data_IF_920048162929
#
_entry.id   IF_920048162929
#
_cell.length_a   1.000
_cell.length_b   1.000
_cell.length_c   1.000
_cell.angle_alpha   90.00
_cell.angle_beta   90.00
_cell.angle_gamma   90.00
#
_symmetry.space_group_name_H-M   'P 1'
#
loop_
_entity.id
_entity.type
_entity.pdbx_description
1 polymer ?
#
# COMPACT_ATOMS: atom_id res chain seq x y z
N UNK A 1 -26.59 9.59 3.94
CA UNK A 1 -25.17 8.67 4.01
C UNK A 1 -24.08 9.99 3.92
N UNK A 2 -23.63 10.07 5.14
CA UNK A 2 -22.32 11.07 5.84
C UNK A 2 -21.65 10.58 5.87
N UNK A 3 -20.54 10.67 4.65
CA UNK A 3 -18.93 9.87 4.80
C UNK A 3 -18.03 10.64 5.53
N UNK A 4 -17.51 10.63 6.12
CA UNK A 4 -16.24 11.23 6.79
C UNK A 4 -15.31 10.64 6.42
N UNK A 5 -13.91 11.02 6.78
CA UNK A 5 -11.99 10.48 6.27
C UNK A 5 -12.11 10.84 8.29
N UNK A 6 -11.57 9.35 8.56
CA UNK A 6 -10.60 9.28 9.69
C UNK A 6 -9.34 8.39 8.93
N UNK A 7 -8.22 8.83 10.43
CA UNK A 7 -6.70 7.97 10.17
C UNK A 7 -6.89 6.79 10.35
N UNK A 8 -6.14 6.02 9.98
CA UNK A 8 -6.47 4.85 10.88
C UNK A 8 -4.87 4.50 11.76
N UNK A 9 -5.14 3.53 12.39
CA UNK A 9 -3.50 3.51 13.50
C UNK A 9 -3.72 2.44 13.87
N UNK A 10 -2.38 2.07 14.52
CA UNK A 10 -2.56 0.19 15.31
C UNK A 10 -3.95 -0.45 15.63
N UNK A 11 -4.89 0.40 16.47
CA UNK A 11 -5.70 -0.17 16.64
C UNK A 11 -7.15 -0.84 15.62
N UNK A 12 -6.84 0.49 14.77
CA UNK A 12 -7.83 0.32 12.79
C UNK A 12 -7.29 0.19 11.81
N UNK A 13 -6.53 -0.56 11.93
CA UNK A 13 -5.16 -0.48 10.57
C UNK A 13 -6.01 -1.97 9.63
N UNK A 14 -6.09 -3.27 10.71
CA UNK A 14 -6.72 -4.00 10.44
C UNK A 14 -7.84 -3.81 9.31
N UNK A 15 -8.92 -2.86 9.20
CA UNK A 15 -10.05 -2.72 8.72
C UNK A 15 -9.33 -2.52 7.07
N UNK A 16 -8.08 -2.13 6.83
CA UNK A 16 -7.43 -1.79 5.59
C UNK A 16 -6.71 -3.27 5.25
N UNK A 17 -6.04 -4.32 6.32
CA UNK A 17 -5.73 -5.56 5.70
C UNK A 17 -6.78 -6.55 5.61
N UNK A 18 -7.74 -6.55 6.17
CA UNK A 18 -9.32 -7.59 5.71
C UNK A 18 -10.02 -7.07 4.75
N UNK A 19 -9.49 -6.12 4.12
CA UNK A 19 -9.89 -5.58 3.01
C UNK A 19 -9.15 -6.18 1.63
N UNK A 20 -7.86 -5.95 1.83
CA UNK A 20 -6.46 -6.60 1.37
C UNK A 20 -7.01 -8.03 0.88
N UNK A 21 -7.09 -8.95 2.43
CA UNK A 21 -7.30 -10.18 2.01
C UNK A 21 -8.90 -10.67 1.39
N UNK A 22 -10.05 -10.01 1.53
CA UNK A 22 -10.89 -10.20 0.89
C UNK A 22 -11.05 -9.61 -0.70
N UNK A 23 -10.12 -8.70 -0.88
CA UNK A 23 -9.76 -8.44 -2.50
C UNK A 23 -8.75 -9.81 -3.02
N UNK A 24 -8.46 -11.05 -2.22
CA UNK A 24 -7.61 -11.67 -2.49
C UNK A 24 -5.95 -11.09 -2.64
N UNK A 25 -5.16 -10.37 -1.80
CA UNK A 25 -4.41 -9.53 -2.09
C UNK A 25 -3.17 -10.58 -1.22
N UNK A 26 -3.31 -10.90 0.02
CA UNK A 26 -3.20 -11.84 1.09
C UNK A 26 -1.53 -11.25 1.07
N UNK A 27 -2.02 -9.88 2.33
CA UNK A 27 -1.37 -9.19 3.00
C UNK A 27 -0.74 -10.20 4.22
N UNK A 28 0.70 -9.84 4.38
CA UNK A 28 2.23 -10.54 5.17
C UNK A 28 0.65 -9.98 6.50
N UNK A 29 1.06 -11.17 7.63
CA UNK A 29 0.67 -11.10 9.17
C UNK A 29 1.26 -10.04 9.75
N UNK A 30 2.00 -9.26 9.73
CA UNK A 30 2.62 -8.56 10.03
C UNK A 30 3.19 -7.04 8.78
N UNK A 31 2.09 -6.76 8.11
CA UNK A 31 2.58 -5.76 7.12
C UNK A 31 1.60 -4.62 7.84
N UNK A 32 0.42 -4.57 8.37
CA UNK A 32 -0.14 -3.11 8.93
C UNK A 32 1.27 -2.85 9.84
N UNK A 33 1.74 -3.74 10.96
CA UNK A 33 2.16 -2.42 11.75
C UNK A 33 3.66 -2.38 11.01
N UNK A 34 4.83 -3.08 9.88
CA UNK A 34 5.38 -2.62 9.11
C UNK A 34 5.17 -1.81 8.75
N UNK A 35 3.87 -1.14 7.94
CA UNK A 35 3.70 0.14 7.23
C UNK A 35 3.16 0.91 7.84
N UNK A 36 2.68 0.82 9.43
CA UNK A 36 2.17 2.36 10.11
C UNK A 36 3.83 2.48 10.98
N UNK A 37 4.66 1.74 10.83
CA UNK A 37 6.21 2.23 11.53
C UNK A 37 6.92 3.01 10.36
N UNK A 38 6.28 2.62 8.82
CA UNK A 38 7.12 3.72 7.49
C UNK A 38 6.25 4.87 7.72
N UNK A 39 5.32 4.79 7.80
CA UNK A 39 4.26 6.58 8.03
C UNK A 39 3.47 6.35 8.76
N UNK A 40 3.13 6.66 10.29
CA UNK A 40 1.84 6.63 11.02
C UNK A 40 0.45 7.50 10.51
N UNK A 41 1.13 8.60 9.86
CA UNK A 41 0.02 9.23 9.49
C UNK A 41 -0.23 8.82 8.14
N UNK A 42 0.22 8.16 7.71
CA UNK A 42 -0.04 8.01 5.97
C UNK A 42 -1.68 6.80 5.85
N UNK A 43 -2.25 6.36 6.64
CA UNK A 43 -3.53 5.55 6.26
C UNK A 43 -4.67 6.45 7.23
N UNK A 44 -5.93 5.45 5.85
CA UNK A 44 -6.78 6.48 6.07
C UNK A 44 -8.14 5.63 5.77
N UNK A 45 -9.13 5.53 6.54
CA UNK A 45 -10.29 4.72 6.26
C UNK A 45 -11.47 5.73 6.29
N UNK A 46 -12.58 5.94 5.25
CA UNK A 46 -13.44 6.54 4.96
C UNK A 46 -14.54 5.69 5.25
N UNK A 47 -15.67 6.46 6.02
CA UNK A 47 -16.88 5.77 7.29
C UNK A 47 -18.13 6.66 6.73
N UNK A 48 -18.90 5.65 6.82
CA UNK A 48 -20.39 5.72 6.62
C UNK A 48 -21.19 5.44 8.24
N UNK A 49 -21.20 6.73 9.12
CA UNK A 49 -21.59 6.82 10.30
C UNK A 49 -19.66 6.16 11.31
N UNK A 50 -19.83 5.11 11.75
CA UNK A 50 -19.34 4.91 12.40
C UNK A 50 -18.72 3.23 12.00
N UNK A 51 -19.39 3.15 10.65
CA UNK A 51 -18.65 1.59 9.58
C UNK A 51 -17.58 2.28 8.85
N UNK A 52 -16.58 1.77 9.13
CA UNK A 52 -15.62 1.31 7.66
C UNK A 52 -15.92 0.84 6.11
N UNK A 53 -16.27 1.87 5.60
CA UNK A 53 -16.37 1.33 4.03
C UNK A 53 -15.26 1.90 3.07
N UNK A 54 -14.08 1.82 3.54
CA UNK A 54 -12.95 2.20 2.37
C UNK A 54 -11.81 1.95 2.94
N UNK A 55 -10.70 2.11 2.50
CA UNK A 55 -9.60 2.14 2.80
C UNK A 55 -8.31 2.63 2.13
N UNK A 56 -7.34 3.71 2.42
CA UNK A 56 -5.81 4.01 1.41
C UNK A 56 -5.00 4.11 2.46
N UNK A 57 -3.72 3.84 1.84
CA UNK A 57 -2.56 4.27 2.57
C UNK A 57 -1.73 5.32 1.58
N UNK A 58 -1.23 5.80 1.72
CA UNK A 58 -0.43 7.44 1.04
C UNK A 58 1.03 7.57 2.03
N UNK A 59 2.25 5.98 1.66
CA UNK A 59 2.80 6.21 2.77
C UNK A 59 4.34 7.11 1.66
N UNK A 60 4.71 7.89 2.85
CA UNK A 60 5.41 9.51 2.62
C UNK A 60 7.09 8.59 2.58
N UNK A 61 7.72 8.38 1.60
CA UNK A 61 8.90 8.42 1.91
C UNK A 61 10.47 9.39 1.84
N UNK A 62 10.32 10.32 2.72
CA UNK A 62 11.26 11.23 2.99
C UNK A 62 10.04 12.64 2.02
N UNK A 63 11.30 13.16 1.26
CA UNK A 63 10.35 14.48 0.94
C UNK A 63 10.12 14.19 -0.53
N UNK A 64 10.65 13.49 -0.95
CA UNK A 64 10.47 13.46 -2.81
C UNK A 64 9.65 12.40 -3.61
N UNK A 65 9.14 11.19 -2.65
CA UNK A 65 8.46 9.86 -3.23
C UNK A 65 7.51 9.97 -2.02
N UNK A 66 6.56 9.09 -2.35
CA UNK A 66 5.02 8.76 -1.61
C UNK A 66 4.96 7.23 -2.77
N UNK A 67 4.33 6.77 -1.82
CA UNK A 67 3.99 5.65 -2.41
C UNK A 67 2.08 5.00 -1.75
N UNK A 68 1.26 5.15 -2.78
CA UNK A 68 -0.55 4.99 -2.60
C UNK A 68 -0.57 3.06 -2.95
N UNK A 69 -1.19 2.70 -1.77
CA UNK A 69 -1.67 1.21 -1.67
C UNK A 69 -3.16 1.25 -1.05
N UNK A 70 -3.19 -0.41 -0.66
CA UNK A 70 -4.53 -0.75 -0.18
C UNK A 70 -5.61 0.32 -0.15
N UNK A 71 -5.82 0.77 -1.53
CA UNK A 71 -6.96 1.51 -2.25
C UNK A 71 -8.09 0.95 -2.44
N UNK A 72 -9.16 0.80 -1.45
CA UNK A 72 -10.04 -0.50 -1.68
C UNK A 72 -11.08 0.18 -0.70
N UNK A 73 -12.41 0.38 -1.91
CA UNK A 73 -13.61 0.71 -1.48
C UNK A 73 -14.86 -0.90 -1.36
N UNK A 74 -15.76 -0.71 -0.45
CA UNK A 74 -16.75 -1.75 0.02
C UNK A 74 -17.52 -1.81 -1.49
N UNK A 75 -17.84 -3.18 -2.17
CA UNK A 75 -18.87 -2.83 -3.23
C UNK A 75 -19.97 -1.87 -3.23
N UNK A 76 -20.53 -1.78 -2.62
CA UNK A 76 -21.80 -0.86 -2.55
C UNK A 76 -21.49 0.57 -2.32
N UNK A 77 -20.25 1.13 -2.35
CA UNK A 77 -20.01 2.19 -2.06
C UNK A 77 -19.09 2.98 -3.27
N UNK A 78 -18.64 1.96 -4.15
CA UNK A 78 -18.14 2.07 -5.55
C UNK A 78 -18.75 3.21 -6.41
N UNK A 79 -19.90 3.56 -6.20
CA UNK A 79 -20.10 4.09 -6.95
C UNK A 79 -20.84 5.49 -6.79
N UNK A 80 -20.19 5.76 -5.14
CA UNK A 80 -20.28 6.99 -4.59
C UNK A 80 -19.11 7.85 -4.69
N UNK A 81 -19.20 8.76 -3.69
CA UNK A 81 -17.70 9.98 -3.78
C UNK A 81 -16.58 9.15 -2.57
N UNK A 82 -17.01 7.79 -1.96
CA UNK A 82 -16.19 7.59 -0.82
C UNK A 82 -14.47 7.06 -1.49
N UNK A 83 -14.69 6.50 -2.57
CA UNK A 83 -13.07 6.55 -3.56
C UNK A 83 -12.52 7.94 -3.45
N UNK A 84 -13.00 8.67 -4.39
CA UNK A 84 -12.87 10.68 -4.50
C UNK A 84 -12.03 10.72 -2.98
N UNK A 85 -12.58 10.87 -2.14
CA UNK A 85 -12.56 11.47 -0.85
C UNK A 85 -11.49 10.84 -0.27
N UNK A 86 -11.18 9.45 0.02
CA UNK A 86 -10.02 8.90 0.21
C UNK A 86 -8.74 9.49 -0.98
N UNK A 87 -9.01 9.28 -1.72
CA UNK A 87 -8.18 9.68 -2.69
C UNK A 87 -7.32 11.10 -2.87
N UNK A 88 -7.95 12.17 -2.21
CA UNK A 88 -7.92 13.21 -1.84
C UNK A 88 -7.44 13.60 -0.78
N UNK A 89 -7.60 13.12 0.60
CA UNK A 89 -6.83 12.68 1.61
C UNK A 89 -5.45 12.08 1.34
N UNK A 90 -5.11 11.22 0.52
CA UNK A 90 -3.93 10.50 0.20
C UNK A 90 -3.02 11.78 -0.43
N UNK A 91 -3.52 12.02 -1.26
CA UNK A 91 -2.89 12.88 -2.56
C UNK A 91 -2.77 14.81 -1.64
N UNK A 92 -3.70 14.79 -0.45
CA UNK A 92 -3.25 15.57 0.61
C UNK A 92 -1.98 15.69 1.77
N UNK A 93 -1.72 14.54 2.14
CA UNK A 93 -0.69 13.67 2.46
C UNK A 93 0.34 13.44 2.09
N UNK A 94 0.38 13.37 0.79
CA UNK A 94 1.90 13.41 0.06
C UNK A 94 2.71 14.25 -0.54
N UNK A 95 1.25 15.16 -0.80
CA UNK A 95 2.00 16.98 -1.24
C UNK A 95 2.32 17.10 -2.56
N UNK A 96 3.66 17.26 -2.90
CA UNK A 96 4.18 17.61 -3.92
C UNK A 96 5.58 16.10 -4.13
N UNK A 97 5.29 15.35 -3.16
CA UNK A 97 6.37 13.93 -4.01
C UNK A 97 5.59 13.10 -5.12
N UNK A 98 6.65 12.76 -5.74
CA UNK A 98 6.59 11.67 -6.38
C UNK A 98 5.85 10.55 -6.38
N UNK A 99 4.68 10.44 -6.60
CA UNK A 99 3.40 9.29 -6.32
C UNK A 99 4.01 7.64 -7.28
N UNK A 100 3.84 6.75 -6.79
CA UNK A 100 3.94 5.63 -7.27
C UNK A 100 2.82 4.41 -6.21
N UNK A 101 2.15 3.75 -7.31
CA UNK A 101 1.38 2.60 -6.94
C UNK A 101 1.06 1.63 -7.86
N UNK A 102 1.02 0.57 -7.01
CA UNK A 102 0.50 -0.60 -7.80
C UNK A 102 -0.42 -0.94 -8.05
N UNK A 103 -1.16 -1.10 -8.97
CA UNK A 103 -2.43 -0.83 -9.93
C UNK A 103 -2.40 -1.95 -10.51
N UNK A 104 -4.52 -2.49 -10.24
CA UNK A 104 -4.77 -3.43 -10.58
C UNK A 104 -5.26 -3.27 -12.31
N UNK A 105 -4.69 -4.20 -12.91
CA UNK A 105 -4.30 -4.42 -14.58
C UNK A 105 -5.90 -3.53 -15.52
N UNK A 106 -7.06 -3.91 -14.59
CA UNK A 106 -8.50 -3.24 -15.22
C UNK A 106 -8.30 -1.82 -15.01
N UNK A 107 -7.83 -1.12 -14.24
CA UNK A 107 -7.71 0.36 -13.73
C UNK A 107 -6.82 0.84 -14.24
N UNK A 108 -5.81 0.57 -15.37
CA UNK A 108 -4.72 1.27 -15.91
C UNK A 108 -4.77 2.57 -16.72
N UNK A 109 -5.60 2.55 -17.42
CA UNK A 109 -5.96 3.56 -18.05
C UNK A 109 -7.12 4.75 -17.16
N UNK A 110 -7.97 4.01 -16.04
CA UNK A 110 -7.79 5.58 -15.07
C UNK A 110 -6.82 6.06 -14.84
N UNK A 111 -6.05 5.26 -13.82
CA UNK A 111 -4.52 5.65 -13.47
C UNK A 111 -3.58 6.68 -14.72
N UNK A 112 -3.75 6.57 -16.07
CA UNK A 112 -3.16 7.34 -17.01
C UNK A 112 -4.13 8.51 -17.10
N UNK A 113 -5.09 8.23 -16.67
CA UNK A 113 -6.11 9.76 -17.14
C UNK A 113 -5.81 10.84 -15.52
N UNK A 114 -5.62 10.10 -14.68
CA UNK A 114 -4.59 10.85 -13.26
C UNK A 114 -3.67 11.45 -13.47
N UNK A 115 -2.55 11.13 -14.18
CA UNK A 115 -1.48 11.85 -15.01
C UNK A 115 -0.64 10.33 -14.33
N UNK A 116 -0.60 9.28 -14.00
CA UNK A 116 0.58 7.96 -13.82
C UNK A 116 0.78 7.94 -15.04
N UNK A 117 2.15 7.21 -15.30
CA UNK A 117 2.79 6.61 -15.98
C UNK A 117 2.95 4.97 -16.04
N UNK A 118 2.14 4.38 -16.87
CA UNK A 118 2.85 2.97 -16.52
C UNK A 118 4.57 2.81 -16.14
N UNK A 119 4.68 2.18 -15.53
CA UNK A 119 6.35 1.88 -15.29
C UNK A 119 6.80 0.40 -15.77
N UNK A 120 6.00 -0.48 -15.13
CA UNK A 120 6.24 -1.65 -15.50
C UNK A 120 5.08 -2.92 -15.08
N UNK A 121 5.30 -4.39 -15.35
CA UNK A 121 4.30 -5.18 -14.87
C UNK A 121 5.12 -6.27 -13.78
N UNK A 122 4.27 -5.97 -12.47
CA UNK A 122 4.29 -7.44 -11.57
C UNK A 122 3.76 -8.39 -11.54
N UNK A 123 4.30 -9.79 -11.40
CA UNK A 123 3.94 -10.96 -11.94
C UNK A 123 3.71 -11.67 -10.35
N UNK A 124 2.85 -11.84 -9.53
CA UNK A 124 2.93 -12.93 -8.25
C UNK A 124 2.28 -14.43 -8.76
N UNK A 125 4.15 -15.22 -8.68
CA UNK A 125 3.76 -17.21 -8.85
C UNK A 125 3.47 -17.46 -7.58
N UNK A 126 2.93 -18.54 -7.60
CA UNK A 126 2.75 -19.89 -6.30
C UNK A 126 2.75 -21.11 -6.62
N UNK A 127 3.40 -21.69 -6.02
CA UNK A 127 4.41 -22.71 -5.94
C UNK A 127 4.09 -23.36 -4.93
N UNK A 128 4.38 -25.04 -5.21
CA UNK A 128 4.90 -25.61 -3.87
C UNK A 128 6.06 -25.28 -3.01
N UNK A 129 5.83 -25.42 -1.72
CA UNK A 129 6.94 -25.37 -0.85
C UNK A 129 8.33 -26.53 -1.21
N UNK A 130 9.47 -26.51 -0.81
CA UNK A 130 10.38 -27.73 -0.94
C UNK A 130 10.90 -27.67 -1.22
N UNK A 131 12.47 -28.30 -1.86
CA UNK A 131 13.16 -28.49 -2.68
C UNK A 131 14.68 -28.42 -1.88
N UNK A 132 15.52 -28.61 -2.42
CA UNK A 132 17.15 -28.30 -1.74
C UNK A 132 17.56 -27.52 -1.95
N UNK A 133 17.86 -26.63 -0.50
CA UNK A 133 18.40 -25.49 -0.37
C UNK A 133 19.65 -25.00 -1.03
N UNK A 134 19.35 -24.11 -2.15
CA UNK A 134 20.65 -23.51 -3.72
C UNK A 134 21.56 -23.37 -3.18
N UNK A 135 23.06 -23.87 -3.40
CA UNK A 135 24.51 -23.72 -2.82
C UNK A 135 24.63 -22.01 -3.23
N UNK A 136 25.43 -21.72 -2.28
CA UNK A 136 25.68 -20.17 -2.39
C UNK A 136 24.69 -18.99 -1.40
N UNK A 137 23.75 -19.34 -0.80
CA UNK A 137 22.65 -18.91 -0.19
C UNK A 137 23.16 -18.64 1.71
N UNK A 138 22.83 -17.42 1.69
CA UNK A 138 23.17 -17.21 2.94
C UNK A 138 21.84 -16.60 3.77
N UNK A 139 21.77 -17.16 4.98
CA UNK A 139 20.56 -16.69 5.90
C UNK A 139 20.64 -14.79 6.22
N UNK A 140 19.05 -14.66 5.87
CA UNK A 140 19.56 -12.51 5.57
C UNK A 140 19.47 -12.23 7.13
N UNK A 141 19.54 -12.81 7.91
CA UNK A 141 20.08 -12.62 9.58
C UNK A 141 21.36 -12.66 9.72
N UNK A 142 22.32 -13.45 9.11
CA UNK A 142 23.72 -13.40 9.22
C UNK A 142 24.12 -12.23 7.90
N UNK A 143 23.30 -11.26 7.35
CA UNK A 143 23.60 -9.88 6.85
C UNK A 143 23.46 -9.22 6.91
N UNK A 144 24.57 -8.16 7.77
CA UNK A 144 24.32 -7.13 8.53
C UNK A 144 23.62 -6.39 7.67
N UNK A 145 22.49 -5.83 8.52
CA UNK A 145 21.16 -4.56 8.08
C UNK A 145 21.95 -3.38 7.04
N UNK A 146 23.37 -2.80 7.58
CA UNK A 146 23.12 -1.67 6.40
C UNK A 146 23.69 -2.26 4.98
N UNK A 147 24.14 -3.52 4.58
CA UNK A 147 24.09 -4.10 3.42
C UNK A 147 22.76 -4.48 3.14
N UNK A 148 21.83 -5.32 3.93
CA UNK A 148 20.44 -4.80 3.17
C UNK A 148 19.67 -3.69 2.55
N UNK A 149 20.01 -2.76 3.79
CA UNK A 149 19.52 -1.62 3.44
C UNK A 149 20.20 -0.75 2.28
N UNK A 150 21.31 -0.74 1.59
CA UNK A 150 22.61 -0.31 0.41
C UNK A 150 21.33 -1.24 -0.79
N UNK A 151 21.92 -2.31 -0.48
CA UNK A 151 21.31 -2.95 -1.57
C UNK A 151 19.66 -2.43 -1.92
N UNK A 152 18.75 -2.80 -0.85
CA UNK A 152 16.80 -1.90 -0.48
C UNK A 152 17.19 -0.34 -1.82
N UNK A 153 17.74 0.45 -1.11
CA UNK A 153 18.50 1.44 -1.49
C UNK A 153 18.65 1.77 -3.37
N UNK A 154 19.49 0.88 -3.50
CA UNK A 154 19.60 0.73 -5.31
C UNK A 154 18.27 0.00 -6.31
N UNK A 155 16.89 -0.31 -5.36
CA UNK A 155 15.98 -1.04 -6.25
C UNK A 155 15.23 -0.43 -5.63
N UNK A 156 14.80 0.40 -4.56
CA UNK A 156 13.50 1.51 -4.12
C UNK A 156 13.93 2.48 -4.37
N UNK A 157 12.89 3.59 -4.98
CA UNK A 157 13.43 5.15 -5.26
C UNK A 157 13.23 6.25 -3.54
N UNK A 158 12.89 5.32 -2.66
CA UNK A 158 13.27 5.92 -1.77
C UNK A 158 13.99 5.05 -0.52
N UNK A 159 14.48 5.66 0.47
CA UNK A 159 15.21 4.76 1.44
C UNK A 159 13.52 4.77 2.66
N UNK A 160 13.81 3.16 3.24
CA UNK A 160 12.49 2.44 3.61
C UNK A 160 13.10 1.67 4.88
#
# INVERSE_FOLDING_TARGET
MQLTIKKLNEQTIHFAMDRAQHEGWNPGLSDGKAFLSADPEGFFGVFDGDEPVGTISAVAYGEHYGFIGLYIVDEEYRKTNAGLILAQAALGHLGRRNVGLDGVLQRVDNYARLGYKFAYRNKRFRGKGGGMRPSGLVEARMVPFDMLAEFDAGHFPAPR
#
